data_IF_982928871265
#
_entry.id   IF_982928871265
#
_cell.length_a   1.000
_cell.length_b   1.000
_cell.length_c   1.000
_cell.angle_alpha   90.00
_cell.angle_beta   90.00
_cell.angle_gamma   90.00
#
_symmetry.space_group_name_H-M   'P 1'
#
loop_
_entity.id
_entity.type
_entity.pdbx_description
1 polymer ?
#
# COMPACT_ATOMS: atom_id res chain seq x y z
N UNK A 1 4.97 -8.25 24.68
CA UNK A 1 4.14 -8.72 23.30
C UNK A 1 3.51 -9.84 23.63
N UNK A 2 3.35 -10.90 24.85
CA UNK A 2 2.96 -11.78 25.83
C UNK A 2 1.09 -11.41 25.89
N UNK A 3 0.35 -10.65 25.60
CA UNK A 3 -0.82 -10.05 25.67
C UNK A 3 -1.78 -9.45 24.56
N UNK A 4 -1.07 -8.84 23.52
CA UNK A 4 -1.63 -7.81 22.55
C UNK A 4 -3.55 -8.64 21.91
N UNK A 5 -2.54 -9.72 21.83
CA UNK A 5 -3.88 -10.59 20.98
C UNK A 5 -4.97 -11.52 22.15
N UNK A 6 -4.74 -11.81 23.46
CA UNK A 6 -5.56 -11.78 24.22
C UNK A 6 -6.32 -10.06 24.82
N UNK A 7 -5.19 -9.43 24.83
CA UNK A 7 -6.01 -8.12 25.14
C UNK A 7 -7.10 -7.38 23.78
N UNK A 8 -7.09 -8.13 22.21
CA UNK A 8 -7.45 -7.82 21.55
C UNK A 8 -8.69 -8.91 21.63
N UNK A 9 -8.75 -10.20 22.16
CA UNK A 9 -9.52 -11.30 22.22
C UNK A 9 -10.29 -10.95 23.44
N UNK A 10 -10.08 -10.10 24.49
CA UNK A 10 -11.13 -9.05 25.36
C UNK A 10 -12.03 -7.98 25.28
N UNK A 11 -11.54 -7.90 23.57
CA UNK A 11 -12.48 -6.57 23.18
C UNK A 11 -11.73 -5.20 23.57
N UNK A 12 -10.54 -5.06 23.66
CA UNK A 12 -9.92 -3.61 23.43
C UNK A 12 -9.38 -3.18 22.26
N UNK A 13 -9.87 -2.11 21.84
CA UNK A 13 -9.58 -0.96 21.12
C UNK A 13 -8.61 -1.61 20.27
N UNK A 14 -8.50 -1.95 18.50
CA UNK A 14 -7.27 -2.39 18.05
C UNK A 14 -6.25 -0.89 17.15
N UNK A 15 -6.93 0.23 17.31
CA UNK A 15 -6.30 1.14 16.55
C UNK A 15 -5.57 2.05 18.58
N UNK A 16 -6.19 1.63 19.79
CA UNK A 16 -5.09 2.14 20.84
C UNK A 16 -4.26 1.42 21.01
N UNK A 17 -4.16 -0.18 20.47
CA UNK A 17 -3.50 -0.89 20.99
C UNK A 17 -2.31 -1.42 19.73
N UNK A 18 -2.65 -0.50 18.86
CA UNK A 18 -1.77 -0.30 17.47
C UNK A 18 -0.63 0.74 18.17
N UNK A 19 -1.40 2.11 18.27
CA UNK A 19 -0.57 3.08 18.79
C UNK A 19 0.33 2.55 20.25
N UNK A 20 -0.06 1.65 20.89
CA UNK A 20 0.90 1.65 21.81
C UNK A 20 2.13 -0.16 21.57
N UNK A 21 1.65 -0.54 21.01
CA UNK A 21 2.27 -1.60 20.72
C UNK A 21 3.15 -1.90 19.59
N UNK A 22 2.41 -1.29 18.56
CA UNK A 22 3.04 -1.46 16.88
C UNK A 22 4.11 -0.71 16.94
N UNK A 23 5.27 -1.43 15.99
CA UNK A 23 6.40 -1.06 15.64
C UNK A 23 6.87 -0.37 14.52
N UNK A 24 5.80 -0.60 13.65
CA UNK A 24 5.76 0.11 12.81
C UNK A 24 5.13 1.85 12.73
N UNK A 25 6.22 2.59 13.18
CA UNK A 25 5.72 4.01 13.48
C UNK A 25 4.86 5.03 12.30
N UNK A 26 5.07 4.12 11.42
CA UNK A 26 4.13 5.11 10.51
C UNK A 26 2.95 4.76 10.64
N UNK A 27 2.40 4.05 10.95
CA UNK A 27 0.84 3.11 11.11
C UNK A 27 0.20 3.35 12.29
N UNK A 28 1.34 3.10 13.32
CA UNK A 28 1.35 3.04 14.49
C UNK A 28 0.19 4.73 15.11
N UNK A 29 1.06 5.83 14.60
CA UNK A 29 0.19 6.86 15.05
C UNK A 29 -1.11 7.50 14.49
N UNK A 30 -1.31 6.25 13.52
CA UNK A 30 -3.09 6.59 13.24
C UNK A 30 -3.58 5.31 13.14
N UNK A 31 -3.10 4.99 14.22
CA UNK A 31 -4.34 3.64 15.30
C UNK A 31 -4.01 2.26 14.32
N UNK A 32 -2.78 1.87 13.40
CA UNK A 32 -2.22 0.92 12.72
C UNK A 32 -3.35 0.94 10.99
N UNK A 33 -3.89 1.69 10.80
CA UNK A 33 -4.51 2.24 9.06
C UNK A 33 -3.21 2.12 8.48
N UNK A 34 -3.33 0.61 7.80
CA UNK A 34 -2.37 0.49 6.47
C UNK A 34 -2.58 1.18 5.49
N UNK A 35 -4.47 1.63 5.25
CA UNK A 35 -4.97 1.75 3.96
C UNK A 35 -6.43 0.88 3.14
N UNK A 36 -6.50 1.25 2.21
CA UNK A 36 -7.51 -0.32 1.30
C UNK A 36 -6.76 -0.70 -0.02
N UNK A 37 -7.09 -2.08 0.12
CA UNK A 37 -6.32 -3.04 -0.91
C UNK A 37 -7.39 -3.69 -1.35
N UNK A 38 -7.10 -4.48 -2.69
CA UNK A 38 -7.83 -5.07 -3.16
C UNK A 38 -7.40 -6.71 -3.22
N UNK A 39 -7.85 -7.46 -3.37
CA UNK A 39 -7.45 -9.13 -3.07
C UNK A 39 -6.47 -9.25 -4.10
N UNK A 40 -6.51 -8.64 -5.38
CA UNK A 40 -4.91 -8.68 -6.39
C UNK A 40 -3.93 -8.27 -5.88
N UNK A 41 -4.42 -6.95 -4.55
CA UNK A 41 -2.96 -5.99 -4.18
C UNK A 41 -2.34 -6.46 -2.90
N UNK A 42 -3.38 -7.68 -2.37
CA UNK A 42 -2.76 -8.43 -1.45
C UNK A 42 -0.92 -8.76 -1.31
N UNK A 43 -0.12 -8.59 -0.34
CA UNK A 43 1.19 -8.73 -0.39
C UNK A 43 0.81 -10.69 -0.31
N UNK A 44 1.59 -11.56 -1.16
CA UNK A 44 1.29 -12.53 -1.42
C UNK A 44 1.77 -13.60 0.42
N UNK A 45 2.34 -13.17 0.88
CA UNK A 45 3.23 -13.36 2.06
C UNK A 45 2.00 -13.24 3.50
N UNK A 46 0.74 -12.84 3.25
CA UNK A 46 -0.53 -11.82 3.94
C UNK A 46 -1.77 -12.73 2.99
N UNK A 47 -1.52 -12.89 1.93
CA UNK A 47 -2.82 -13.26 1.12
C UNK A 47 -3.79 -13.96 2.08
N UNK A 48 -3.34 -15.44 2.28
CA UNK A 48 -3.75 -16.34 2.85
C UNK A 48 -4.96 -15.89 4.14
N UNK A 49 -4.30 -14.70 5.22
CA UNK A 49 -4.69 -14.58 5.65
C UNK A 49 -5.67 -13.53 6.08
N UNK A 50 -4.99 -12.45 5.09
CA UNK A 50 -6.48 -11.53 4.61
C UNK A 50 -7.48 -11.86 3.60
N UNK A 51 -7.29 -13.07 3.12
CA UNK A 51 -8.49 -13.57 2.61
C UNK A 51 -9.63 -13.82 3.47
N UNK A 52 -9.11 -15.17 4.43
CA UNK A 52 -9.94 -15.29 5.55
C UNK A 52 -10.75 -14.47 6.38
N UNK A 53 -9.72 -13.44 6.75
CA UNK A 53 -10.25 -12.35 8.05
C UNK A 53 -11.94 -11.45 7.68
N UNK A 54 -12.70 -11.73 8.38
CA UNK A 54 -14.17 -11.12 8.39
C UNK A 54 -13.94 -9.89 8.64
N UNK A 55 -14.93 -9.14 8.47
CA UNK A 55 -15.30 -7.96 9.03
C UNK A 55 -15.05 -7.71 10.50
N UNK A 56 -14.63 -6.79 11.33
CA UNK A 56 -14.53 -6.68 12.40
C UNK A 56 -13.67 -7.60 12.98
N UNK A 57 -13.00 -8.54 11.72
CA UNK A 57 -12.21 -9.34 13.33
C UNK A 57 -10.65 -8.76 13.08
N UNK A 58 -10.10 -9.93 13.23
CA UNK A 58 -8.55 -9.88 13.16
C UNK A 58 -8.05 -11.11 12.72
N UNK A 59 -6.67 -11.12 12.70
CA UNK A 59 -5.97 -12.34 12.49
C UNK A 59 -5.69 -12.93 13.63
N UNK A 60 -5.08 -14.71 14.07
CA UNK A 60 -3.86 -14.45 15.17
C UNK A 60 -2.44 -13.80 14.58
N UNK A 61 -1.79 -14.40 15.10
CA UNK A 61 -0.25 -13.95 15.03
C UNK A 61 0.21 -14.50 14.30
N UNK A 62 0.84 -13.79 12.98
CA UNK A 62 1.34 -14.68 12.05
C UNK A 62 2.85 -13.97 12.02
N UNK A 63 3.81 -14.81 11.89
CA UNK A 63 5.09 -14.63 12.24
C UNK A 63 6.11 -15.10 10.79
N UNK A 64 6.76 -13.78 10.65
CA UNK A 64 7.50 -13.89 9.69
C UNK A 64 8.94 -13.20 10.08
N UNK A 65 9.80 -14.47 9.67
CA UNK A 65 11.20 -13.95 10.76
C UNK A 65 11.11 -13.71 12.09
N UNK A 66 11.58 -12.16 12.02
CA UNK A 66 12.17 -12.00 13.82
C UNK A 66 10.52 -11.08 13.68
N UNK A 67 10.12 -10.89 12.95
CA UNK A 67 8.79 -9.84 13.22
C UNK A 67 7.30 -10.83 13.24
N UNK A 68 6.30 -10.10 14.17
CA UNK A 68 5.38 -10.21 14.10
C UNK A 68 4.16 -9.66 13.78
N UNK A 69 2.63 -9.93 13.53
CA UNK A 69 2.01 -9.16 12.07
C UNK A 69 0.42 -9.24 13.01
N UNK A 70 -0.56 -8.75 13.60
CA UNK A 70 -1.68 -8.77 13.83
C UNK A 70 -2.64 -7.94 12.75
N UNK A 71 -3.14 -8.31 12.02
CA UNK A 71 -4.15 -7.35 10.93
C UNK A 71 -5.48 -7.15 11.54
N UNK A 72 -6.32 -6.48 11.31
CA UNK A 72 -7.62 -6.02 11.56
C UNK A 72 -8.37 -5.78 9.87
N UNK A 73 -9.18 -6.03 9.73
CA UNK A 73 -10.39 -6.03 9.05
C UNK A 73 -11.19 -4.67 8.88
N UNK A 74 -11.27 -3.32 8.66
CA UNK A 74 -12.30 -2.72 9.18
C UNK A 74 -13.48 -2.68 8.45
N UNK A 75 -13.57 -2.82 7.47
CA UNK A 75 -14.16 -2.68 6.23
C UNK A 75 -14.19 -3.39 4.89
N UNK A 76 -15.07 -3.75 3.92
CA UNK A 76 -14.74 -4.39 2.94
C UNK A 76 -16.03 -2.82 2.05
N UNK A 77 -15.22 -2.69 0.92
CA UNK A 77 -15.95 -1.29 0.34
C UNK A 77 -16.31 -2.30 -1.24
N UNK A 78 -17.77 -2.56 -1.39
CA UNK A 78 -17.71 -3.20 -2.69
C UNK A 78 -17.51 -2.33 -3.79
N UNK A 79 -16.70 -3.28 -4.98
CA UNK A 79 -16.93 -2.91 -6.45
C UNK A 79 -17.49 -2.09 -6.90
N UNK A 80 -17.80 -1.16 -7.63
CA UNK A 80 -18.78 -0.19 -8.37
C UNK A 80 -17.42 0.59 -9.10
N UNK A 81 -18.40 1.00 -10.15
CA UNK A 81 -17.65 1.69 -11.13
C UNK A 81 -17.53 2.91 -10.43
N UNK A 82 -16.35 3.89 -10.53
CA UNK A 82 -16.16 5.42 -10.16
C UNK A 82 -17.00 6.17 -11.36
N UNK A 83 -17.55 6.78 -11.02
CA UNK A 83 -18.13 8.17 -11.53
C UNK A 83 -17.12 9.07 -11.95
N UNK A 84 -17.04 9.62 -13.17
CA UNK A 84 -15.90 10.52 -13.56
C UNK A 84 -15.54 11.49 -12.54
N UNK A 85 -16.17 12.39 -12.15
CA UNK A 85 -16.09 13.13 -11.37
C UNK A 85 -15.35 12.60 -9.81
N UNK A 86 -15.58 11.48 -9.31
CA UNK A 86 -14.45 11.12 -8.14
C UNK A 86 -13.56 10.99 -8.61
N UNK A 87 -13.07 10.34 -10.00
CA UNK A 87 -11.53 9.80 -10.23
C UNK A 87 -11.19 11.42 -10.78
N UNK A 88 -11.84 12.26 -11.15
CA UNK A 88 -11.53 13.53 -12.16
C UNK A 88 -9.85 13.89 -11.39
N UNK A 89 -9.04 14.34 -10.62
CA UNK A 89 -8.08 14.65 -10.06
C UNK A 89 -7.07 14.16 -10.26
N UNK A 90 -7.48 12.40 -9.77
CA UNK A 90 -6.31 11.50 -9.90
C UNK A 90 -5.94 11.10 -11.32
N UNK A 91 -7.04 10.98 -12.30
CA UNK A 91 -6.88 11.07 -13.51
C UNK A 91 -6.63 12.06 -13.95
N UNK A 92 -6.46 13.11 -14.01
CA UNK A 92 -5.79 14.16 -14.10
C UNK A 92 -4.17 14.01 -14.23
N UNK A 93 -3.64 14.13 -12.66
CA UNK A 93 -2.70 13.97 -12.32
C UNK A 93 -1.66 12.88 -13.09
N UNK A 94 -2.54 11.52 -12.89
CA UNK A 94 -2.23 10.42 -14.39
C UNK A 94 -1.79 10.86 -15.77
N UNK A 95 -2.57 11.25 -16.67
CA UNK A 95 -2.80 11.93 -17.29
C UNK A 95 -1.40 13.70 -17.99
N UNK A 96 -1.15 14.19 -16.88
CA UNK A 96 -0.14 14.75 -16.94
C UNK A 96 1.15 14.27 -16.54
N UNK A 97 1.14 13.12 -15.65
CA UNK A 97 2.25 12.75 -15.29
C UNK A 97 2.93 12.08 -16.57
N UNK A 98 1.76 11.28 -17.31
CA UNK A 98 2.06 10.40 -18.26
C UNK A 98 2.71 11.14 -19.89
N UNK A 99 2.40 12.10 -20.11
CA UNK A 99 1.93 13.20 -21.17
C UNK A 99 3.47 13.72 -20.82
N UNK A 100 4.27 14.41 -19.75
CA UNK A 100 5.51 14.88 -19.15
C UNK A 100 6.39 14.04 -19.43
N UNK A 101 5.91 12.37 -18.78
CA UNK A 101 7.28 11.43 -19.61
C UNK A 101 7.11 11.27 -20.84
N UNK A 102 6.20 11.34 -21.74
CA UNK A 102 6.28 10.56 -23.34
C UNK A 102 7.20 12.24 -24.02
N UNK A 103 6.77 13.62 -23.43
CA UNK A 103 7.48 14.70 -24.50
C UNK A 103 8.56 14.89 -23.68
N UNK A 104 9.26 14.51 -22.63
CA UNK A 104 10.79 14.26 -22.43
C UNK A 104 11.10 13.49 -22.59
N UNK A 105 10.87 12.20 -23.28
CA UNK A 105 11.53 10.82 -23.60
C UNK A 105 11.68 11.33 -24.95
N UNK A 106 10.51 11.93 -25.76
CA UNK A 106 10.87 12.70 -27.15
C UNK A 106 11.54 13.42 -27.31
N UNK A 107 11.35 14.53 -26.47
CA UNK A 107 12.64 15.57 -26.02
C UNK A 107 13.99 14.85 -26.34
N UNK A 108 14.60 14.24 -25.50
CA UNK A 108 15.76 13.55 -25.24
C UNK A 108 16.03 12.73 -26.36
N UNK A 109 15.04 11.91 -27.49
CA UNK A 109 15.16 11.44 -28.40
C UNK A 109 15.77 12.01 -29.49
N UNK A 110 15.14 13.18 -29.77
CA UNK A 110 15.42 14.31 -30.41
C UNK A 110 16.73 15.17 -30.27
N UNK A 111 16.72 15.64 -29.21
CA UNK A 111 18.56 16.14 -28.63
C UNK A 111 19.25 15.00 -29.26
N UNK A 112 19.50 14.26 -29.03
CA UNK A 112 19.77 13.21 -29.21
C UNK A 112 20.45 12.87 -30.92
N UNK A 113 19.23 12.74 -31.63
CA UNK A 113 19.83 12.47 -32.56
C UNK A 113 20.20 13.78 -33.54
N UNK A 114 19.42 14.66 -33.26
CA UNK A 114 20.44 16.23 -33.53
C UNK A 114 21.77 16.83 -33.07
N UNK A 115 22.65 15.81 -32.14
CA UNK A 115 23.60 15.83 -31.59
C UNK A 115 24.48 15.28 -32.42
N UNK A 116 25.98 15.56 -31.88
CA UNK A 116 27.19 14.87 -32.22
C UNK A 116 27.16 14.32 -31.46
N UNK A 117 26.76 12.93 -31.09
CA UNK A 117 26.82 11.76 -30.14
C UNK A 117 28.16 11.07 -29.82
N UNK A 118 28.87 10.68 -29.10
CA UNK A 118 30.03 9.62 -29.57
C UNK A 118 30.30 8.93 -27.87
N UNK A 119 29.28 7.56 -28.10
CA UNK A 119 29.83 6.66 -26.69
C UNK A 119 30.64 5.96 -26.85
N UNK A 120 31.74 6.42 -25.64
CA UNK A 120 32.89 5.40 -25.49
C UNK A 120 32.58 4.78 -24.42
N UNK A 121 33.12 3.54 -24.58
CA UNK A 121 32.77 2.60 -23.77
C UNK A 121 34.64 2.24 -23.30
N UNK A 122 34.37 2.01 -21.89
CA UNK A 122 35.34 2.11 -21.31
C UNK A 122 36.09 0.50 -21.12
N UNK A 123 37.21 0.43 -21.55
CA UNK A 123 37.52 -1.29 -21.44
C UNK A 123 37.73 -2.28 -20.61
#
# INVERSE_FOLDING_TARGET
MENVLAKLDAGEDFSELAKTYSQDDSTAVKGGVVGEFTEDTFPELFKEYLDKIEIEQHTDIIREDVNLYIFAKLRKIESRPYEYQEIYDKLRELVISKKESELYENWIKNLVQNSYVEILLEK
#
